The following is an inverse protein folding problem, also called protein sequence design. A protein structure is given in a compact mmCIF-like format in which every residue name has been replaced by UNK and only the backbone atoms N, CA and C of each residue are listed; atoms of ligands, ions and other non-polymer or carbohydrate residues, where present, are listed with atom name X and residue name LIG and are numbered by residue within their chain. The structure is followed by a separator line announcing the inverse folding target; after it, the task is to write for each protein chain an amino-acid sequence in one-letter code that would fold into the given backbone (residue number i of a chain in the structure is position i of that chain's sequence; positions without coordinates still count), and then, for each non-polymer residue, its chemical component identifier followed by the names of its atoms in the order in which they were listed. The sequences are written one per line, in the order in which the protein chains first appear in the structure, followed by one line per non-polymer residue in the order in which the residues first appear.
data_IF_682589840144
#
_entry.id   IF_682589840144
#
_cell.length_a   1.000
_cell.length_b   1.000
_cell.length_c   1.000
_cell.angle_alpha   90.00
_cell.angle_beta   90.00
_cell.angle_gamma   90.00
#
_symmetry.space_group_name_H-M   'P 1'
#
loop_
_entity.id
_entity.type
_entity.pdbx_description
1 polymer ?
#
# COMPACT_ATOMS: atom_id res chain seq x y z
N UNK A 1 26.01 29.84 1.85
CA UNK A 1 24.88 29.59 2.84
C UNK A 1 24.40 30.66 3.61
N UNK A 2 25.00 31.50 4.43
CA UNK A 2 24.79 32.72 4.74
C UNK A 2 24.05 34.09 4.36
N UNK A 3 24.00 34.21 3.24
CA UNK A 3 23.41 34.86 2.33
C UNK A 3 21.48 34.23 2.31
N UNK A 4 21.79 33.36 2.76
CA UNK A 4 19.93 32.63 2.17
C UNK A 4 19.30 32.91 4.00
N UNK A 5 20.18 33.10 5.13
CA UNK A 5 19.42 32.72 6.15
C UNK A 5 19.03 34.42 6.74
N UNK A 6 20.18 35.13 5.84
CA UNK A 6 19.93 36.62 6.20
C UNK A 6 18.40 37.20 5.32
N UNK A 7 18.26 36.82 4.19
CA UNK A 7 16.53 36.97 3.79
C UNK A 7 15.73 36.66 4.33
N UNK A 8 15.64 35.40 4.96
CA UNK A 8 14.74 34.68 6.03
C UNK A 8 14.40 35.46 7.18
N UNK A 9 15.37 36.08 7.45
CA UNK A 9 15.97 36.57 9.28
C UNK A 9 14.59 38.09 8.80
N UNK A 10 15.49 38.84 7.86
CA UNK A 10 14.27 39.97 7.33
C UNK A 10 12.82 39.90 7.54
N UNK A 11 12.75 38.95 7.11
CA UNK A 11 10.77 38.20 7.46
C UNK A 11 10.28 38.20 8.70
N UNK A 12 11.14 38.32 9.80
CA UNK A 12 10.83 37.61 11.08
C UNK A 12 9.96 39.04 11.54
N UNK A 13 10.16 40.30 11.77
CA UNK A 13 9.69 41.55 11.92
C UNK A 13 8.16 41.39 11.51
N UNK A 14 7.78 40.77 10.25
CA UNK A 14 6.38 40.81 9.40
C UNK A 14 5.87 39.45 9.82
N UNK A 15 6.43 39.04 10.42
CA UNK A 15 5.66 37.62 11.03
C UNK A 15 5.43 37.38 12.75
N UNK A 16 4.05 36.83 13.08
CA UNK A 16 3.52 36.71 13.83
C UNK A 16 4.58 35.33 15.15
N UNK A 17 5.32 34.66 15.93
CA UNK A 17 5.72 34.23 16.55
C UNK A 17 4.34 32.81 16.61
N UNK A 18 5.07 31.61 16.02
CA UNK A 18 4.24 30.52 16.70
C UNK A 18 4.11 30.05 18.27
N UNK A 19 3.09 30.12 18.79
CA UNK A 19 3.11 29.87 20.46
C UNK A 19 3.92 28.66 20.81
N UNK A 20 3.93 28.15 20.10
CA UNK A 20 5.14 26.54 20.87
C UNK A 20 6.79 26.75 20.56
N UNK A 21 7.41 27.84 19.09
CA UNK A 21 8.01 28.04 19.33
C UNK A 21 8.94 29.03 20.00
N UNK A 22 9.28 28.85 21.44
CA UNK A 22 10.10 29.85 22.21
C UNK A 22 11.67 30.65 21.95
N UNK A 23 11.47 30.03 20.86
CA UNK A 23 13.18 31.41 20.24
C UNK A 23 12.87 31.69 18.77
N UNK A 24 12.04 32.56 18.24
CA UNK A 24 11.83 33.15 17.05
C UNK A 24 12.59 33.59 16.50
N UNK A 25 13.65 32.99 15.85
CA UNK A 25 15.08 33.09 15.37
C UNK A 25 14.88 31.59 14.59
N UNK A 26 15.54 31.29 12.91
CA UNK A 26 15.77 30.66 12.42
C UNK A 26 16.20 29.28 13.08
N UNK A 27 17.47 29.61 13.52
CA UNK A 27 17.68 28.01 14.80
C UNK A 27 17.11 27.69 15.95
N UNK A 28 16.01 28.94 15.98
CA UNK A 28 15.41 28.23 17.33
C UNK A 28 13.73 27.72 16.58
N UNK A 29 13.32 27.64 15.42
CA UNK A 29 12.88 27.43 14.57
C UNK A 29 13.15 25.85 13.94
N UNK A 30 14.44 25.88 13.42
CA UNK A 30 14.80 24.58 13.33
C UNK A 30 15.18 24.09 14.30
N UNK A 31 15.65 24.11 15.93
CA UNK A 31 15.07 23.36 17.12
C UNK A 31 14.20 23.00 17.18
N UNK A 32 13.28 23.76 17.09
CA UNK A 32 11.48 22.84 17.49
C UNK A 32 11.07 22.13 16.51
N UNK A 33 11.70 22.18 15.44
CA UNK A 33 11.22 21.55 14.24
C UNK A 33 11.50 20.19 14.51
N UNK A 34 13.20 19.99 14.84
CA UNK A 34 13.61 18.84 14.63
C UNK A 34 13.52 18.26 16.72
N UNK A 35 13.19 18.90 17.41
CA UNK A 35 12.03 18.48 18.86
C UNK A 35 11.79 17.78 18.87
N UNK A 36 11.62 16.37 19.58
CA UNK A 36 10.95 14.85 19.64
C UNK A 36 9.09 15.07 19.60
N UNK A 37 9.22 16.62 20.58
CA UNK A 37 7.72 16.87 20.82
C UNK A 37 6.82 17.36 19.61
N UNK A 38 7.63 17.86 18.63
CA UNK A 38 7.32 18.47 17.14
C UNK A 38 6.97 17.02 16.49
N UNK A 39 8.20 15.91 16.23
CA UNK A 39 7.99 14.47 16.00
C UNK A 39 6.57 13.93 16.55
N UNK A 40 6.42 13.59 17.07
CA UNK A 40 5.63 13.14 18.07
C UNK A 40 3.96 13.71 17.96
N UNK A 41 4.12 14.89 17.69
CA UNK A 41 3.24 16.00 17.65
C UNK A 41 2.27 15.74 16.35
N UNK A 42 3.65 15.54 15.16
CA UNK A 42 3.38 15.30 13.61
C UNK A 42 2.75 13.71 13.39
N UNK A 43 3.59 12.61 13.96
CA UNK A 43 3.36 11.57 14.11
C UNK A 43 2.00 11.32 14.55
N UNK A 44 1.18 11.58 15.55
CA UNK A 44 0.43 11.69 16.17
C UNK A 44 -0.69 12.21 14.87
N UNK A 45 -0.13 13.82 14.29
CA UNK A 45 -1.47 13.62 13.40
C UNK A 45 -2.02 13.02 12.57
N UNK A 46 -0.32 12.47 11.78
CA UNK A 46 -0.60 11.25 10.86
C UNK A 46 -1.36 10.30 10.87
N UNK A 47 -0.75 10.06 12.25
CA UNK A 47 -1.84 8.20 12.62
C UNK A 47 -3.51 8.90 12.62
N UNK A 48 -3.89 9.84 12.80
CA UNK A 48 -5.31 10.15 12.89
C UNK A 48 -5.96 10.41 11.31
N UNK A 49 -4.89 11.03 11.03
CA UNK A 49 -5.38 11.31 9.30
C UNK A 49 -4.99 10.05 8.16
N UNK A 50 -4.51 8.67 8.72
CA UNK A 50 -4.01 7.70 8.17
C UNK A 50 -5.60 6.83 8.55
N UNK A 51 -6.26 6.90 9.70
CA UNK A 51 -7.39 6.18 10.35
C UNK A 51 -8.79 6.57 9.12
N UNK A 52 -8.38 7.97 9.37
CA UNK A 52 -9.81 8.48 8.60
C UNK A 52 -9.43 8.14 6.80
N UNK A 53 -8.10 7.85 6.38
CA UNK A 53 -7.92 7.91 5.04
C UNK A 53 -8.17 6.29 4.53
N UNK A 54 -8.11 5.43 5.60
CA UNK A 54 -8.31 3.95 5.63
C UNK A 54 -9.81 3.63 5.94
N UNK A 55 -9.97 4.15 6.60
CA UNK A 55 -11.76 4.24 6.39
C UNK A 55 -12.43 4.50 5.74
N UNK A 56 -11.94 5.87 4.59
CA UNK A 56 -12.62 6.39 3.37
C UNK A 56 -12.28 5.05 2.31
N UNK A 57 -11.30 4.70 2.44
CA UNK A 57 -10.73 3.36 1.44
C UNK A 57 -11.43 2.06 1.54
N UNK A 58 -11.67 2.14 2.65
CA UNK A 58 -12.76 0.62 2.88
C UNK A 58 -14.11 1.18 2.62
N UNK A 59 -14.49 2.17 3.15
CA UNK A 59 -15.95 2.46 2.61
C UNK A 59 -15.76 2.41 1.12
N UNK A 60 -15.22 3.02 0.20
CA UNK A 60 -15.15 3.02 -1.52
C UNK A 60 -14.86 1.52 -1.99
N UNK A 61 -14.59 0.54 -1.04
CA UNK A 61 -14.05 -0.31 -1.67
C UNK A 61 -15.70 -1.52 -1.47
N UNK A 62 -16.33 -1.04 -0.13
CA UNK A 62 -17.43 -1.67 -0.12
C UNK A 62 -18.71 -1.22 -1.00
N UNK A 63 -18.76 -0.19 -1.27
CA UNK A 63 -19.37 0.17 -2.59
C UNK A 63 -19.31 -0.06 -3.88
N UNK A 64 -17.95 -0.85 -4.23
CA UNK A 64 -17.07 -1.23 -4.90
C UNK A 64 -16.69 -0.19 -6.23
N UNK A 65 -16.58 1.18 -5.28
CA UNK A 65 -15.91 2.26 -6.07
C UNK A 65 -14.06 1.77 -6.17
N UNK A 66 -13.91 1.09 -6.89
CA UNK A 66 -12.82 0.44 -6.72
C UNK A 66 -11.42 1.86 -7.38
N UNK A 67 -11.69 2.44 -8.19
CA UNK A 67 -10.97 3.45 -9.14
C UNK A 67 -11.20 4.44 -7.83
N UNK A 68 -11.77 5.16 -6.73
CA UNK A 68 -12.38 5.80 -5.91
C UNK A 68 -10.97 5.21 -4.96
N UNK A 69 -10.86 3.71 -4.40
CA UNK A 69 -10.46 3.22 -3.55
C UNK A 69 -8.95 3.15 -3.52
N UNK A 70 -8.48 2.49 -4.66
CA UNK A 70 -7.31 3.05 -5.39
C UNK A 70 -6.42 4.36 -4.47
N UNK A 71 -6.45 5.22 -4.61
CA UNK A 71 -5.48 6.40 -4.65
C UNK A 71 -5.91 6.45 -2.84
N UNK A 72 -6.97 6.37 -2.43
CA UNK A 72 -7.36 6.31 -0.74
C UNK A 72 -6.11 5.42 0.02
N UNK A 73 -5.84 3.86 -0.46
CA UNK A 73 -5.26 3.24 -0.20
C UNK A 73 -3.79 3.47 -0.78
N UNK A 74 -3.36 4.18 -1.30
CA UNK A 74 -2.22 4.89 -2.23
C UNK A 74 -1.83 5.98 -1.04
N UNK A 75 -2.24 6.82 -0.77
CA UNK A 75 -2.30 7.53 0.26
C UNK A 75 -2.29 7.29 1.99
N UNK A 76 -3.07 5.94 1.89
CA UNK A 76 -2.62 5.38 2.87
C UNK A 76 -1.18 4.55 3.62
N UNK A 77 -0.68 4.11 2.34
CA UNK A 77 0.65 3.14 2.19
C UNK A 77 1.32 4.50 2.04
N UNK A 78 1.97 5.68 1.42
CA UNK A 78 2.22 6.44 1.86
C UNK A 78 2.93 7.28 3.59
N UNK A 79 1.13 7.48 3.76
CA UNK A 79 1.40 7.84 5.48
C UNK A 79 2.06 7.17 6.00
N UNK A 80 1.79 5.73 6.13
CA UNK A 80 2.22 4.52 7.05
C UNK A 80 3.89 4.29 6.30
N UNK A 81 4.40 4.81 5.16
CA UNK A 81 5.87 4.90 5.16
C UNK A 81 6.62 5.94 6.29
N UNK A 82 5.73 7.07 5.92
CA UNK A 82 6.09 8.30 6.51
C UNK A 82 6.71 8.36 8.11
N UNK A 83 5.31 7.87 9.01
CA UNK A 83 5.44 7.13 10.10
C UNK A 83 6.11 5.88 10.38
N UNK A 84 7.33 5.14 9.44
CA UNK A 84 8.03 4.30 9.69
C UNK A 84 7.49 3.14 9.83
N UNK A 85 6.14 2.84 9.46
CA UNK A 85 5.27 1.45 9.46
C UNK A 85 5.01 0.48 8.37
N UNK A 86 4.46 -0.51 8.15
CA UNK A 86 4.43 -1.05 7.04
C UNK A 86 3.27 -2.10 7.32
N UNK A 87 2.13 -1.45 6.07
CA UNK A 87 0.90 -2.23 6.26
C UNK A 87 0.24 -3.16 5.22
N UNK A 88 0.56 -5.07 5.34
CA UNK A 88 0.41 -5.25 4.52
C UNK A 88 -0.49 -5.78 3.95
N UNK A 89 -1.89 -4.95 4.78
CA UNK A 89 -3.43 -5.55 4.48
C UNK A 89 -3.61 -4.26 3.37
N UNK A 90 -2.67 -2.56 3.34
CA UNK A 90 -3.62 -2.17 2.87
C UNK A 90 -2.95 -2.32 0.98
N UNK A 91 -1.38 -3.18 0.93
CA UNK A 91 -1.16 -3.37 -0.23
C UNK A 91 -1.79 -4.76 -0.44
N UNK A 92 -2.31 -5.51 0.16
CA UNK A 92 -3.80 -6.47 -0.26
C UNK A 92 -4.95 -6.13 -0.52
N UNK A 93 -5.24 -4.91 -0.04
CA UNK A 93 -6.73 -4.55 -0.69
C UNK A 93 -6.47 -3.51 -1.80
N UNK A 94 -5.75 -2.60 -2.14
CA UNK A 94 -5.24 -1.89 -2.91
C UNK A 94 -4.88 -2.93 -4.37
N UNK A 95 -4.04 -3.95 -4.38
CA UNK A 95 -4.14 -5.19 -5.36
C UNK A 95 -5.17 -5.36 -5.93
N UNK A 96 -6.47 -6.22 -4.83
CA UNK A 96 -8.22 -6.62 -4.90
C UNK A 96 -8.73 -5.71 -5.71
N UNK A 97 -8.29 -3.59 -5.18
CA UNK A 97 -8.97 -3.37 -6.52
C UNK A 97 -8.51 -2.89 -7.79
N UNK A 98 -7.28 -3.22 -7.86
CA UNK A 98 -6.79 -2.97 -9.11
C UNK A 98 -7.13 -4.84 -10.42
N UNK A 99 -6.95 -5.61 -9.64
CA UNK A 99 -7.25 -7.01 -9.92
C UNK A 99 -9.08 -6.81 -10.22
N UNK A 100 -9.86 -6.07 -9.66
CA UNK A 100 -11.36 -5.84 -9.61
C UNK A 100 -11.43 -4.81 -10.81
N UNK A 101 -10.90 -4.45 -11.47
CA UNK A 101 -10.80 -3.20 -12.56
C UNK A 101 -9.94 -3.42 -13.89
N UNK A 102 -9.00 -4.99 -13.72
CA UNK A 102 -8.60 -5.94 -15.00
C UNK A 102 -7.05 -5.58 -15.07
N UNK A 103 -6.21 -4.50 -13.59
CA UNK A 103 -5.10 -4.03 -13.77
C UNK A 103 -4.57 -4.90 -13.27
N UNK A 104 -3.68 -5.86 -13.99
CA UNK A 104 -3.15 -7.20 -13.51
C UNK A 104 -1.75 -6.71 -13.00
N UNK A 105 -1.03 -6.25 -13.85
CA UNK A 105 0.43 -5.94 -13.43
C UNK A 105 0.67 -5.13 -11.76
N UNK A 106 -0.77 -4.08 -11.45
CA UNK A 106 -0.69 -3.05 -10.73
C UNK A 106 -1.08 -3.77 -9.60
N UNK A 107 -2.08 -5.29 -9.91
CA UNK A 107 -2.66 -6.14 -8.29
C UNK A 107 -1.13 -6.87 -8.32
N UNK A 108 -0.57 -7.34 -9.38
CA UNK A 108 0.53 -8.28 -8.69
C UNK A 108 1.68 -7.60 -8.12
N UNK A 109 2.09 -6.01 -8.40
CA UNK A 109 3.34 -5.28 -7.51
C UNK A 109 2.45 -5.29 -6.35
N UNK A 110 1.34 -4.75 -5.71
CA UNK A 110 0.78 -4.88 -4.53
C UNK A 110 0.93 -6.26 -3.63
N UNK A 111 0.53 -6.81 -4.56
CA UNK A 111 0.44 -8.20 -3.91
C UNK A 111 1.65 -8.81 -3.21
N UNK A 112 2.82 -8.48 -3.97
CA UNK A 112 4.30 -8.91 -4.05
C UNK A 112 4.60 -8.24 -2.51
N UNK A 113 4.31 -6.98 -2.51
CA UNK A 113 4.74 -6.28 -1.04
C UNK A 113 4.27 -6.29 -0.44
N UNK A 114 2.62 -7.13 -0.50
CA UNK A 114 1.76 -7.68 1.16
C UNK A 114 2.24 -9.18 0.98
N UNK A 115 2.97 -9.77 0.34
CA UNK A 115 3.98 -10.96 0.74
C UNK A 115 5.14 -10.15 1.58
N UNK A 116 6.07 -9.43 1.12
CA UNK A 116 7.69 -8.91 1.75
C UNK A 116 6.87 -8.13 3.02
N UNK A 117 5.86 -7.72 3.18
CA UNK A 117 5.57 -6.86 4.18
C UNK A 117 5.13 -8.54 4.89
N UNK A 118 4.59 -9.50 4.83
CA UNK A 118 3.96 -10.61 5.74
C UNK A 118 4.14 -11.98 4.50
N UNK A 119 5.27 -12.60 4.70
CA UNK A 119 5.56 -13.55 3.79
C UNK A 119 4.79 -15.24 4.36
N UNK A 120 4.49 -15.24 5.64
CA UNK A 120 3.40 -16.36 6.02
C UNK A 120 2.27 -15.78 6.24
N UNK A 121 1.87 -15.11 5.04
CA UNK A 121 -0.25 -14.62 5.08
C UNK A 121 -0.98 -15.10 4.13
N UNK A 122 -1.32 -16.66 4.10
CA UNK A 122 -1.95 -16.78 3.05
C UNK A 122 -2.61 -16.35 1.73
N UNK A 123 -3.34 -15.54 2.32
CA UNK A 123 -3.91 -14.26 1.94
C UNK A 123 -2.82 -13.61 0.93
N UNK A 124 -1.55 -13.00 0.91
CA UNK A 124 -0.63 -12.34 -0.15
C UNK A 124 -0.48 -13.56 -1.18
N UNK A 125 -0.20 -14.42 -0.67
CA UNK A 125 0.38 -15.43 -1.81
C UNK A 125 -1.36 -15.95 -2.80
N UNK A 126 -2.38 -15.72 -2.28
CA UNK A 126 -3.82 -16.34 -2.83
C UNK A 126 -4.17 -14.44 -4.02
N UNK A 127 -3.22 -13.50 -3.34
CA UNK A 127 -3.32 -11.96 -4.41
C UNK A 127 -2.44 -12.04 -5.62
N UNK A 128 -1.73 -12.71 -5.37
CA UNK A 128 -0.26 -13.08 -6.42
C UNK A 128 -0.76 -14.06 -7.37
N UNK A 129 -1.43 -15.09 -6.78
CA UNK A 129 -2.03 -15.70 -7.35
C UNK A 129 -3.19 -15.61 -8.79
N UNK A 130 -4.03 -14.98 -8.18
CA UNK A 130 -5.45 -13.62 -8.70
C UNK A 130 -4.78 -13.03 -9.91
N UNK A 131 -3.85 -12.03 -9.10
CA UNK A 131 -3.35 -11.14 -10.37
C UNK A 131 -2.29 -11.68 -11.38
N UNK A 132 -1.69 -12.93 -11.15
CA UNK A 132 -1.40 -13.80 -12.33
C UNK A 132 -2.24 -14.12 -13.31
N UNK A 133 -3.41 -14.67 -12.60
CA UNK A 133 -4.23 -15.36 -13.08
C UNK A 133 -5.03 -14.45 -14.35
N UNK A 134 -5.59 -12.94 -14.11
CA UNK A 134 -5.71 -11.94 -15.16
C UNK A 134 -4.59 -11.33 -16.08
N UNK A 135 -3.20 -11.89 -15.64
CA UNK A 135 -2.00 -11.82 -16.90
C UNK A 135 -2.23 -13.28 -17.59
N UNK A 136 -2.87 -14.15 -17.15
CA UNK A 136 -2.90 -14.98 -17.63
C UNK A 136 -1.69 -16.23 -17.68
N UNK A 137 -0.90 -15.86 -16.79
CA UNK A 137 0.43 -16.58 -16.72
C UNK A 137 0.29 -17.83 -15.30
N UNK A 138 -0.65 -18.35 -15.93
CA UNK A 138 -1.23 -19.93 -15.42
C UNK A 138 -0.76 -20.50 -14.28
N UNK A 139 0.87 -21.22 -14.84
CA UNK A 139 1.83 -21.60 -14.47
C UNK A 139 2.29 -21.11 -13.09
N UNK A 140 2.51 -19.70 -13.18
CA UNK A 140 3.15 -18.97 -11.90
C UNK A 140 2.07 -18.87 -11.23
N UNK A 141 1.14 -18.89 -11.48
CA UNK A 141 -0.29 -18.68 -10.30
C UNK A 141 -0.66 -19.56 -10.23
N UNK A 142 -0.44 -20.76 -10.64
CA UNK A 142 -0.24 -21.94 -9.39
C UNK A 142 0.65 -22.76 -8.72
N UNK A 143 1.98 -21.96 -8.66
CA UNK A 143 2.73 -21.82 -7.76
C UNK A 143 2.40 -21.32 -6.62
N UNK A 144 1.87 -19.79 -7.20
CA UNK A 144 1.87 -19.05 -5.85
C UNK A 144 0.32 -19.42 -5.03
N UNK A 145 -0.74 -19.92 -5.47
CA UNK A 145 -1.65 -20.70 -4.99
C UNK A 145 -1.38 -22.18 -4.14
N UNK A 146 -0.28 -22.84 -4.59
CA UNK A 146 0.28 -23.95 -4.14
C UNK A 146 1.10 -23.09 -2.54
N UNK A 147 1.52 -22.26 -2.64
CA UNK A 147 2.73 -21.90 -1.76
C UNK A 147 1.35 -20.84 -0.47
N UNK A 148 0.00 -20.60 -0.75
CA UNK A 148 -0.65 -20.10 -0.05
C UNK A 148 -1.47 -21.43 0.65
N UNK A 149 -1.31 -22.71 0.14
CA UNK A 149 -2.20 -23.51 0.31
C UNK A 149 -0.83 -24.50 1.44
N UNK A 150 0.44 -24.42 1.28
CA UNK A 150 1.39 -25.23 2.37
C UNK A 150 0.89 -23.80 3.69
N UNK A 151 0.68 -22.68 3.70
CA UNK A 151 0.72 -21.92 4.82
C UNK A 151 -0.83 -22.18 5.39
N UNK A 152 -1.71 -22.32 4.02
CA UNK A 152 -2.92 -22.71 4.76
C UNK A 152 -3.96 -24.44 4.08
N UNK A 153 -3.46 -25.07 4.78
CA UNK A 153 -3.84 -26.61 3.44
C UNK A 153 -5.80 -26.45 3.54
N UNK A 154 -6.71 -25.62 4.39
CA UNK A 154 -7.74 -26.37 4.33
C UNK A 154 -8.35 -25.03 3.49
N UNK A 155 -7.51 -23.99 3.22
CA UNK A 155 -8.32 -22.95 2.37
C UNK A 155 -8.78 -23.41 1.36
N UNK A 156 -10.50 -23.10 1.26
CA UNK A 156 -10.76 -24.13 -0.04
C UNK A 156 -11.44 -23.20 -0.99
N UNK A 157 -10.64 -21.41 -0.91
CA UNK A 157 -10.81 -20.35 -1.46
C UNK A 157 -9.68 -20.74 -2.19
N UNK A 158 -8.44 -21.02 -1.91
CA UNK A 158 -6.61 -21.24 -2.63
C UNK A 158 -7.06 -22.64 -3.59
N UNK A 159 -7.55 -23.63 -2.84
CA UNK A 159 -7.42 -24.63 -3.44
C UNK A 159 -8.38 -24.84 -4.92
N UNK A 160 -9.22 -23.88 -4.65
CA UNK A 160 -10.26 -23.90 -5.61
C UNK A 160 -9.74 -23.06 -7.09
N UNK A 161 -8.96 -21.76 -6.79
CA UNK A 161 -8.56 -20.98 -7.38
C UNK A 161 -7.17 -21.84 -8.35
N UNK A 162 -6.67 -22.71 -7.33
CA UNK A 162 -5.52 -23.23 -8.11
C UNK A 162 -5.63 -24.48 -9.00
N UNK A 163 -6.64 -25.01 -8.54
CA UNK A 163 -7.85 -25.73 -10.04
C UNK A 163 -7.83 -25.13 -10.97
N UNK A 164 -8.63 -24.32 -10.68
CA UNK A 164 -8.81 -23.42 -12.20
C UNK A 164 -7.29 -23.11 -12.81
N UNK A 165 -6.56 -22.09 -12.31
CA UNK A 165 -5.61 -22.10 -12.71
C UNK A 165 -4.41 -23.13 -13.74
N UNK A 166 -4.66 -24.20 -13.11
CA UNK A 166 -4.13 -25.56 -13.97
C UNK A 166 -5.43 -26.06 -14.92
N UNK A 167 -6.47 -25.85 -14.76
CA UNK A 167 -7.40 -25.96 -15.73
C UNK A 167 -7.24 -25.04 -17.05
N UNK A 168 -6.72 -23.71 -17.17
CA UNK A 168 -6.96 -22.67 -17.71
C UNK A 168 -5.43 -23.04 -18.26
N UNK A 169 -4.13 -23.80 -17.67
CA UNK A 169 -2.77 -24.04 -17.80
C UNK A 169 -3.04 -24.99 -19.00
N UNK A 170 -4.01 -26.25 -18.82
CA UNK A 170 -4.23 -27.57 -19.90
C UNK A 170 -4.86 -26.88 -20.87
N UNK A 171 -5.91 -25.95 -21.33
CA UNK A 171 -6.54 -25.28 -22.06
C UNK A 171 -5.56 -24.58 -22.73
N UNK A 172 -4.53 -24.12 -22.22
CA UNK A 172 -3.68 -22.76 -23.36
C UNK A 172 -2.53 -23.77 -23.82
N UNK A 173 -2.32 -25.17 -23.08
CA UNK A 173 -1.65 -26.06 -23.46
C UNK A 173 -2.36 -26.69 -24.86
N UNK A 174 -3.45 -27.03 -24.57
CA UNK A 174 -4.15 -28.17 -26.05
C UNK A 174 -4.90 -27.38 -27.01
N UNK A 175 -5.16 -25.92 -27.02
CA UNK A 175 -5.78 -24.84 -27.55
C UNK A 175 -4.92 -24.61 -28.78
N UNK A 176 -3.22 -24.81 -28.73
CA UNK A 176 -2.74 -24.76 -30.02
C UNK A 176 -2.89 -25.21 -31.22
N UNK A 177 -3.10 -26.64 -31.31
CA UNK A 177 -3.25 -26.97 -32.18
C UNK A 177 -4.15 -27.52 -33.42
N UNK A 178 -5.19 -26.42 -33.31
CA UNK A 178 -6.22 -26.38 -34.59
C UNK A 178 -6.08 -25.29 -35.34
N UNK A 179 -5.83 -24.69 -36.16
CA UNK A 179 -5.58 -24.27 -37.61
C UNK A 179 -4.85 -25.27 -38.66
#
# INVERSE_FOLDING_TARGET
MHEKLDVVEMLFPLTSPVPQVQDWSVQGILQYVQSNAFKEKTEETLKKYLADVKLKAAYSFKKKEYRAAIPLYGKAIQINSEIGLGDAVLFSNRSLCWHRIGEGVMALSDALMAQKLRPEWPKAHYRIGAALMLLKEYQQASQAFKAGLLLDPTNMEIKKARREAVDCLRRSCFGGESK
#
